data_IF_004053926435
#
_entry.id   IF_004053926435
#
_cell.length_a   1.000
_cell.length_b   1.000
_cell.length_c   1.000
_cell.angle_alpha   90.00
_cell.angle_beta   90.00
_cell.angle_gamma   90.00
#
_symmetry.space_group_name_H-M   'P 1'
#
loop_
_entity.id
_entity.type
_entity.pdbx_description
1 polymer ?
#
# COMPACT_ATOMS: atom_id res chain seq x y z
N UNK A 1 32.38 33.82 -5.72
CA UNK A 1 31.81 33.62 -4.46
C UNK A 1 31.34 32.26 -4.40
N UNK A 2 32.36 31.55 -3.52
CA UNK A 2 32.09 30.44 -3.27
C UNK A 2 30.90 30.45 -1.59
N UNK A 3 30.06 29.90 -1.92
CA UNK A 3 29.68 29.53 -0.79
C UNK A 3 29.79 28.37 -0.24
N UNK A 4 30.12 29.28 1.20
CA UNK A 4 30.60 28.28 2.43
C UNK A 4 29.02 27.70 2.84
N UNK A 5 28.86 26.45 2.29
CA UNK A 5 27.78 25.43 3.25
C UNK A 5 28.23 25.30 4.46
N UNK A 6 27.76 25.83 5.29
CA UNK A 6 27.90 26.18 6.84
C UNK A 6 28.23 24.42 7.63
N UNK A 7 29.14 24.59 8.31
CA UNK A 7 29.40 22.86 8.44
C UNK A 7 27.87 22.51 9.51
N UNK A 8 26.97 22.80 10.01
CA UNK A 8 25.87 22.61 10.70
C UNK A 8 25.04 21.91 9.35
N UNK A 9 25.29 22.30 8.32
CA UNK A 9 24.01 21.73 7.12
C UNK A 9 24.69 20.55 6.74
N UNK A 10 25.93 19.90 6.71
CA UNK A 10 26.87 18.95 6.68
C UNK A 10 26.40 18.20 7.76
N UNK A 11 26.73 18.64 9.00
CA UNK A 11 26.43 17.77 9.84
C UNK A 11 25.48 17.16 9.99
N UNK A 12 24.18 17.79 9.88
CA UNK A 12 22.30 17.68 9.70
C UNK A 12 22.77 16.62 8.57
N UNK A 13 22.68 16.69 7.54
CA UNK A 13 22.58 15.71 6.79
C UNK A 13 23.10 14.64 6.44
N UNK A 14 24.64 14.07 7.41
CA UNK A 14 25.23 13.20 7.71
C UNK A 14 24.81 12.20 8.67
N UNK A 15 23.88 13.10 9.44
CA UNK A 15 23.46 12.18 10.50
C UNK A 15 21.75 11.75 10.17
N UNK A 16 21.50 12.17 8.88
CA UNK A 16 19.84 12.05 8.61
C UNK A 16 20.29 10.39 7.72
N UNK A 17 21.74 10.62 7.05
CA UNK A 17 22.18 9.21 6.09
C UNK A 17 22.59 8.58 7.07
N UNK A 18 23.34 8.59 8.25
CA UNK A 18 23.79 7.49 9.42
C UNK A 18 22.31 6.96 9.72
N UNK A 19 20.97 7.34 10.57
CA UNK A 19 20.02 7.20 10.79
C UNK A 19 19.13 6.33 9.91
N UNK A 20 19.02 6.91 8.30
CA UNK A 20 18.57 6.00 7.65
C UNK A 20 19.08 4.49 7.24
N UNK A 21 20.53 5.07 6.93
CA UNK A 21 20.66 3.32 7.27
C UNK A 21 21.46 2.86 8.61
N UNK A 22 21.38 2.63 9.61
CA UNK A 22 20.47 1.87 10.79
C UNK A 22 19.54 1.65 10.63
N UNK A 23 18.59 2.28 10.36
CA UNK A 23 17.71 2.11 10.79
C UNK A 23 17.10 1.16 9.46
N UNK A 24 17.17 0.67 8.18
CA UNK A 24 16.83 0.01 7.14
C UNK A 24 18.26 -1.47 7.53
N UNK A 25 19.85 -1.31 8.14
CA UNK A 25 20.53 -2.15 8.73
C UNK A 25 19.14 -3.23 9.81
N UNK A 26 18.93 -2.37 10.69
CA UNK A 26 18.06 -3.07 11.66
C UNK A 26 16.91 -4.02 11.21
N UNK A 27 16.07 -3.30 10.15
CA UNK A 27 15.15 -4.23 9.54
C UNK A 27 15.25 -5.14 8.71
N UNK A 28 16.37 -4.93 8.04
CA UNK A 28 16.65 -6.26 7.10
C UNK A 28 17.33 -7.20 7.65
N UNK A 29 17.85 -6.87 9.21
CA UNK A 29 18.61 -7.68 10.20
C UNK A 29 17.14 -8.52 11.14
N UNK A 30 16.34 -7.89 11.12
CA UNK A 30 14.98 -8.59 11.96
C UNK A 30 14.36 -8.98 10.53
N UNK A 31 13.88 -8.76 8.98
CA UNK A 31 13.64 -10.15 8.34
C UNK A 31 14.46 -11.28 8.09
N UNK A 32 15.62 -11.48 7.82
CA UNK A 32 16.81 -12.14 7.85
C UNK A 32 16.62 -13.33 8.56
N UNK A 33 16.93 -12.73 9.71
CA UNK A 33 17.15 -13.03 11.58
C UNK A 33 19.16 -13.36 11.07
N UNK A 34 19.57 -12.70 10.49
CA UNK A 34 20.88 -12.80 10.32
C UNK A 34 21.63 -11.59 10.61
N UNK A 35 22.66 -11.15 11.07
CA UNK A 35 23.27 -10.14 11.77
C UNK A 35 24.45 -10.41 10.23
N UNK A 36 24.00 -9.04 9.38
CA UNK A 36 24.45 -8.96 7.83
C UNK A 36 24.85 -7.15 8.12
N UNK A 37 26.20 -7.42 8.37
CA UNK A 37 26.78 -5.87 7.96
C UNK A 37 26.71 -5.94 5.99
N UNK A 38 25.75 -5.15 5.99
CA UNK A 38 25.56 -4.08 4.21
C UNK A 38 26.96 -3.89 3.81
N UNK A 39 27.43 -4.57 2.39
CA UNK A 39 28.35 -4.44 2.01
C UNK A 39 28.49 -2.75 1.23
N UNK A 40 29.65 -2.59 0.89
CA UNK A 40 29.38 -1.17 0.26
C UNK A 40 28.98 -0.47 -0.68
N UNK A 41 28.81 -1.37 -1.66
CA UNK A 41 27.80 -1.17 -2.92
C UNK A 41 26.66 -1.10 -2.26
N UNK A 42 26.05 -1.71 -1.29
CA UNK A 42 24.48 -1.83 -0.92
C UNK A 42 24.39 -0.54 -0.37
N UNK A 43 25.31 0.40 0.48
CA UNK A 43 25.27 1.66 1.25
C UNK A 43 25.14 2.76 -0.08
N UNK A 44 25.97 2.06 -1.13
CA UNK A 44 25.98 3.04 -2.12
C UNK A 44 24.67 3.41 -2.27
N UNK A 45 23.64 2.11 -2.94
CA UNK A 45 22.41 1.77 -3.34
C UNK A 45 21.44 2.91 -2.44
N UNK A 46 21.80 2.47 -0.90
CA UNK A 46 20.76 3.70 0.14
C UNK A 46 20.95 4.89 -0.04
N UNK A 47 22.47 5.53 -0.26
CA UNK A 47 22.11 6.79 -0.33
C UNK A 47 21.77 7.17 -1.86
N UNK A 48 21.85 6.78 -3.12
CA UNK A 48 21.09 7.24 -3.91
C UNK A 48 19.66 6.97 -3.89
N UNK A 49 19.17 6.28 -2.82
CA UNK A 49 17.52 6.10 -2.58
C UNK A 49 17.38 7.28 -1.69
N UNK A 50 18.05 7.66 -0.88
CA UNK A 50 17.69 9.35 0.04
C UNK A 50 18.24 9.97 -0.86
N UNK A 51 18.97 10.47 -1.77
CA UNK A 51 19.33 11.33 -2.61
C UNK A 51 17.97 11.71 -3.40
N UNK A 52 17.49 10.65 -4.04
CA UNK A 52 16.36 10.56 -4.68
C UNK A 52 14.68 10.54 -3.81
N UNK A 53 14.72 10.91 -2.70
CA UNK A 53 13.53 11.14 -1.63
C UNK A 53 12.99 10.03 -1.00
N UNK A 54 13.33 8.79 -1.24
CA UNK A 54 13.29 7.67 -0.66
C UNK A 54 12.83 7.36 0.74
N UNK A 55 11.33 7.47 1.29
CA UNK A 55 11.00 7.35 2.68
C UNK A 55 11.57 6.45 3.48
N UNK A 56 12.16 6.26 4.46
CA UNK A 56 12.43 4.38 5.28
C UNK A 56 11.29 3.43 5.06
N UNK A 57 10.32 4.27 5.01
CA UNK A 57 8.99 3.44 5.36
C UNK A 57 8.43 2.67 3.58
N UNK A 58 8.74 3.45 2.66
CA UNK A 58 8.87 3.05 1.41
C UNK A 58 9.65 1.48 0.79
N UNK A 59 11.06 2.02 1.50
CA UNK A 59 12.07 1.13 1.21
C UNK A 59 11.73 -0.46 2.10
N UNK A 60 11.46 0.07 3.33
CA UNK A 60 11.05 -1.40 4.29
C UNK A 60 9.84 -2.28 4.07
N UNK A 61 8.50 -1.35 2.61
CA UNK A 61 7.42 -2.29 2.31
C UNK A 61 8.38 -3.10 0.81
N UNK A 62 9.26 -2.56 0.46
CA UNK A 62 10.05 -2.95 -0.69
C UNK A 62 11.07 -4.46 -0.01
N UNK A 63 11.64 -3.79 0.36
CA UNK A 63 12.42 -4.98 1.45
C UNK A 63 11.76 -6.43 1.68
N UNK A 64 10.45 -6.24 2.06
CA UNK A 64 9.53 -6.88 2.97
C UNK A 64 8.93 -7.62 1.51
N UNK A 65 8.57 -7.11 0.52
CA UNK A 65 7.94 -7.55 -0.63
C UNK A 65 8.92 -8.67 -1.72
N UNK A 66 9.94 -7.88 -1.27
CA UNK A 66 11.01 -8.86 -2.06
C UNK A 66 11.64 -10.59 -0.94
N UNK A 67 11.34 -9.95 0.20
CA UNK A 67 11.84 -11.25 0.97
C UNK A 67 10.78 -11.99 0.91
N UNK A 68 9.63 -12.14 1.25
CA UNK A 68 8.68 -12.93 1.17
C UNK A 68 8.73 -14.04 -0.40
N UNK A 69 9.19 -13.64 -1.16
CA UNK A 69 9.34 -14.35 -2.72
C UNK A 69 10.38 -15.73 -2.34
N UNK A 70 11.28 -15.64 -1.02
CA UNK A 70 12.35 -16.47 -0.94
C UNK A 70 11.83 -17.23 0.61
N UNK A 71 11.73 -18.72 0.30
CA UNK A 71 11.70 -19.53 1.04
C UNK A 71 12.58 -19.15 2.88
N UNK A 72 11.91 -19.44 3.66
CA UNK A 72 12.97 -19.24 5.07
C UNK A 72 14.37 -19.54 4.56
N UNK A 73 14.88 -19.99 4.32
CA UNK A 73 15.76 -20.84 4.26
C UNK A 73 16.99 -19.98 3.50
N UNK A 74 16.52 -19.41 2.35
CA UNK A 74 17.26 -18.92 1.49
C UNK A 74 16.88 -17.49 1.48
N UNK A 75 16.39 -16.91 2.39
CA UNK A 75 16.54 -15.48 2.85
C UNK A 75 17.89 -14.91 3.17
N UNK A 76 18.71 -15.77 3.45
CA UNK A 76 20.02 -15.80 4.12
C UNK A 76 20.70 -14.95 2.94
N UNK A 77 20.42 -15.63 1.56
CA UNK A 77 21.36 -14.88 0.41
C UNK A 77 20.60 -13.68 -0.10
N UNK A 78 19.53 -12.85 0.50
CA UNK A 78 19.24 -11.67 -0.29
C UNK A 78 20.32 -10.52 -0.31
N UNK A 79 20.29 -9.92 -1.01
CA UNK A 79 21.30 -8.57 -1.42
C UNK A 79 20.28 -7.69 -1.64
N UNK A 80 20.51 -6.24 -1.56
CA UNK A 80 19.91 -5.32 -1.73
C UNK A 80 20.16 -4.45 -3.34
N UNK A 81 20.31 -5.57 -4.10
CA UNK A 81 21.72 -4.90 -5.52
C UNK A 81 19.96 -4.91 -6.23
N UNK A 82 18.74 -5.57 -5.61
CA UNK A 82 18.21 -5.33 -6.54
C UNK A 82 16.92 -4.46 -6.56
N UNK A 83 17.18 -3.71 -5.66
CA UNK A 83 17.08 -2.22 -5.24
C UNK A 83 17.63 -1.16 -6.74
N UNK A 84 18.43 -1.12 -7.17
CA UNK A 84 19.42 -0.89 -8.44
C UNK A 84 18.48 -0.99 -9.49
N UNK A 85 17.56 -2.71 -9.71
CA UNK A 85 17.18 -2.63 -10.59
C UNK A 85 15.20 -2.04 -10.73
N UNK A 86 15.05 -1.83 -9.69
CA UNK A 86 13.93 -1.27 -9.08
C UNK A 86 14.04 0.21 -9.57
N UNK A 87 14.90 1.04 -9.26
CA UNK A 87 15.44 2.48 -9.29
C UNK A 87 15.77 2.53 -10.96
N UNK A 88 15.99 1.29 -11.87
CA UNK A 88 15.93 1.80 -13.03
C UNK A 88 14.59 1.41 -13.63
N UNK A 89 14.21 0.68 -12.89
CA UNK A 89 12.51 0.23 -13.63
C UNK A 89 11.45 1.41 -13.15
N UNK A 90 11.75 2.36 -12.37
CA UNK A 90 10.73 3.13 -11.87
C UNK A 90 11.13 5.02 -12.61
N UNK A 91 12.43 4.72 -13.60
CA UNK A 91 12.80 5.92 -14.07
C UNK A 91 11.93 6.33 -15.02
N UNK A 92 11.02 5.03 -15.52
CA UNK A 92 10.23 5.89 -16.52
C UNK A 92 8.45 5.85 -16.30
N UNK A 93 8.04 5.68 -14.86
CA UNK A 93 7.15 5.92 -13.94
C UNK A 93 7.51 7.05 -13.05
N UNK A 94 6.59 8.70 -13.43
CA UNK A 94 6.68 9.57 -12.40
C UNK A 94 6.45 8.62 -10.97
N UNK A 95 7.01 9.22 -10.14
CA UNK A 95 6.51 8.32 -8.58
C UNK A 95 5.39 9.68 -8.31
N UNK A 96 3.77 8.89 -8.08
CA UNK A 96 3.33 9.38 -7.31
C UNK A 96 3.83 9.54 -5.68
N UNK A 97 3.61 10.44 -5.30
CA UNK A 97 3.64 10.66 -3.97
C UNK A 97 2.66 9.95 -3.16
N UNK A 98 2.75 8.94 -2.63
CA UNK A 98 2.64 8.03 -1.81
C UNK A 98 2.67 8.17 -0.28
N UNK A 99 2.11 9.44 0.31
CA UNK A 99 2.23 9.59 1.37
C UNK A 99 0.95 8.48 1.59
N UNK A 100 0.52 8.56 3.13
CA UNK A 100 0.07 6.95 3.63
C UNK A 100 -1.50 7.39 2.63
N UNK A 101 -2.06 5.71 2.60
CA UNK A 101 -3.14 5.99 2.01
C UNK A 101 -4.65 6.21 1.96
N UNK A 102 -4.78 7.51 3.69
CA UNK A 102 -5.67 8.26 3.89
C UNK A 102 -5.80 9.26 2.82
N UNK A 103 -4.52 9.64 1.76
CA UNK A 103 -5.44 10.70 0.78
C UNK A 103 -6.05 9.77 -0.35
N UNK A 104 -5.95 8.46 -0.01
CA UNK A 104 -6.61 7.90 -1.52
C UNK A 104 -8.25 7.60 -1.07
N UNK A 105 -8.73 6.99 0.06
CA UNK A 105 -9.85 7.24 1.24
C UNK A 105 -10.69 8.73 0.73
N UNK A 106 -9.80 9.85 1.42
CA UNK A 106 -10.12 11.27 1.22
C UNK A 106 -10.51 11.72 -0.20
N UNK A 107 -10.10 11.67 -1.12
CA UNK A 107 -10.49 11.63 -2.53
C UNK A 107 -11.34 11.01 -3.16
N UNK A 108 -11.78 9.63 -2.71
CA UNK A 108 -13.35 8.54 -2.47
C UNK A 108 -14.56 9.64 -1.89
N UNK A 109 -13.75 10.19 -0.39
CA UNK A 109 -15.04 10.28 0.40
C UNK A 109 -15.76 11.68 0.08
N UNK A 110 -14.55 13.42 -0.43
CA UNK A 110 -14.92 14.38 -0.90
C UNK A 110 -15.58 14.04 -2.30
N UNK A 111 -14.99 13.04 -3.29
CA UNK A 111 -15.80 12.74 -4.44
C UNK A 111 -17.03 12.20 -4.33
N UNK A 112 -17.18 11.56 -3.50
CA UNK A 112 -18.91 11.15 -3.07
C UNK A 112 -19.50 11.73 -1.71
N UNK A 113 -19.10 12.58 -1.61
CA UNK A 113 -19.78 13.69 -0.86
C UNK A 113 -20.34 13.06 0.63
N UNK A 114 -19.30 12.06 1.05
CA UNK A 114 -19.81 11.20 2.17
C UNK A 114 -18.80 12.13 3.23
N UNK A 115 -19.81 11.38 4.50
CA UNK A 115 -18.85 11.97 6.08
C UNK A 115 -17.90 11.37 6.39
N UNK A 116 -16.82 12.26 6.91
CA UNK A 116 -15.31 12.00 6.94
C UNK A 116 -15.27 10.53 8.28
N UNK A 117 -16.19 10.87 8.78
CA UNK A 117 -15.68 9.34 10.28
C UNK A 117 -16.13 8.13 9.53
N UNK A 118 -16.41 7.85 8.31
CA UNK A 118 -16.38 6.50 7.84
C UNK A 118 -14.56 6.14 7.97
N UNK A 119 -14.04 7.24 7.94
CA UNK A 119 -12.20 6.95 8.67
C UNK A 119 -11.96 6.52 9.21
N UNK A 120 -12.85 6.73 10.13
CA UNK A 120 -12.39 6.42 11.68
C UNK A 120 -12.47 4.58 11.76
N UNK A 121 -11.22 3.88 11.67
CA UNK A 121 -11.10 2.81 12.37
C UNK A 121 -9.83 2.97 13.08
N UNK A 122 -9.63 3.76 14.11
CA UNK A 122 -8.65 3.60 14.92
C UNK A 122 -8.32 2.30 15.44
N UNK A 123 -9.34 1.58 16.02
CA UNK A 123 -9.23 0.11 16.60
C UNK A 123 -9.05 -1.01 15.99
N UNK A 124 -8.59 -0.71 14.81
CA UNK A 124 -8.45 -1.93 13.44
C UNK A 124 -7.14 -2.18 13.15
N UNK A 125 -6.44 -3.05 13.32
CA UNK A 125 -5.07 -3.44 13.16
C UNK A 125 -4.84 -2.73 11.93
N UNK A 126 -3.59 -1.98 11.44
CA UNK A 126 -3.27 -1.44 10.08
C UNK A 126 -3.32 -2.02 8.82
N UNK A 127 -3.19 -3.53 8.87
CA UNK A 127 -3.31 -4.47 7.92
C UNK A 127 -4.50 -4.75 7.66
N UNK A 128 -5.78 -4.06 8.60
CA UNK A 128 -7.17 -4.44 7.72
C UNK A 128 -8.05 -3.01 7.82
N UNK A 129 -7.45 -1.95 8.41
CA UNK A 129 -7.74 -0.55 8.00
C UNK A 129 -8.46 -0.64 6.39
N UNK A 130 -7.85 -1.05 5.23
CA UNK A 130 -8.10 -0.50 4.14
C UNK A 130 -9.32 -1.07 3.89
N UNK A 131 -9.62 -2.39 4.16
CA UNK A 131 -10.68 -3.19 4.17
C UNK A 131 -11.86 -2.81 5.00
N UNK A 132 -11.55 -2.13 5.92
CA UNK A 132 -12.59 -1.67 7.16
C UNK A 132 -13.39 -0.45 6.82
N UNK A 133 -12.80 0.71 5.77
CA UNK A 133 -12.86 1.66 5.92
C UNK A 133 -13.58 1.45 4.34
N UNK A 134 -12.94 0.39 3.39
CA UNK A 134 -14.33 -0.18 2.06
C UNK A 134 -15.80 -0.20 2.26
N UNK A 135 -14.97 -1.28 3.44
CA UNK A 135 -16.50 -1.80 3.99
C UNK A 135 -17.76 -0.91 4.57
N UNK A 136 -17.49 0.43 4.88
CA UNK A 136 -18.03 1.35 5.78
C UNK A 136 -18.34 2.25 4.80
N UNK A 137 -17.89 2.57 3.66
CA UNK A 137 -18.15 3.38 2.76
C UNK A 137 -19.31 2.83 1.87
N UNK A 138 -19.26 1.43 1.45
CA UNK A 138 -19.66 0.37 0.52
C UNK A 138 -21.68 0.69 1.30
N UNK A 139 -21.23 0.64 2.80
CA UNK A 139 -22.28 0.10 3.73
C UNK A 139 -23.66 1.21 3.89
N UNK A 140 -22.29 2.70 3.50
CA UNK A 140 -23.21 3.69 3.81
C UNK A 140 -23.89 4.00 2.89
N UNK A 141 -23.24 4.11 1.54
CA UNK A 141 -23.60 4.02 0.08
C UNK A 141 -24.87 3.46 -0.20
N UNK A 142 -24.76 2.11 0.08
CA UNK A 142 -26.31 1.16 0.17
C UNK A 142 -27.55 1.49 0.91
N UNK A 143 -26.96 2.22 2.30
CA UNK A 143 -27.96 2.73 3.24
C UNK A 143 -28.85 4.07 2.60
N UNK A 144 -28.20 4.77 1.73
CA UNK A 144 -28.39 6.02 1.38
C UNK A 144 -28.89 6.01 -0.30
N UNK A 145 -28.78 4.49 -0.45
CA UNK A 145 -28.88 4.41 -1.92
C UNK A 145 -31.19 4.77 -2.05
N UNK A 146 -31.54 4.78 -2.82
CA UNK A 146 -33.16 4.89 -3.13
C UNK A 146 -33.30 3.49 -3.42
N UNK A 147 -34.64 3.03 -3.12
CA UNK A 147 -34.62 1.50 -2.84
C UNK A 147 -35.10 1.15 -4.72
N UNK A 148 -35.29 2.24 -5.60
CA UNK A 148 -35.31 1.95 -7.23
C UNK A 148 -34.14 1.60 -7.54
N UNK A 149 -32.74 2.27 -7.32
CA UNK A 149 -31.48 1.56 -7.66
C UNK A 149 -30.99 0.37 -6.94
N UNK A 150 -31.26 0.34 -5.25
CA UNK A 150 -31.41 -0.69 -4.62
C UNK A 150 -31.61 -2.43 -6.04
N UNK A 151 -32.94 -2.15 -6.49
CA UNK A 151 -33.52 -3.13 -6.77
C UNK A 151 -32.83 -3.44 -8.29
N UNK A 152 -32.53 -2.55 -9.15
CA UNK A 152 -31.97 -2.26 -10.11
C UNK A 152 -30.77 -3.10 -9.80
N UNK A 153 -29.54 -2.52 -8.77
CA UNK A 153 -28.19 -3.47 -8.34
C UNK A 153 -28.78 -5.14 -8.22
N UNK A 154 -29.74 -5.51 -7.26
CA UNK A 154 -29.78 -6.78 -6.90
C UNK A 154 -30.31 -7.46 -8.07
N UNK A 155 -31.37 -6.56 -9.22
CA UNK A 155 -31.42 -7.38 -10.41
C UNK A 155 -30.00 -7.63 -11.57
N UNK A 156 -29.27 -7.23 -11.30
CA UNK A 156 -28.19 -7.17 -11.99
C UNK A 156 -27.27 -7.75 -11.49
N UNK A 157 -27.23 -8.43 -10.02
CA UNK A 157 -26.51 -8.91 -9.21
C UNK A 157 -26.93 -10.58 -9.42
N UNK A 158 -27.96 -10.90 -9.76
CA UNK A 158 -28.82 -12.19 -9.87
C UNK A 158 -28.76 -12.18 -11.41
N UNK A 159 -28.98 -11.74 -12.62
CA UNK A 159 -28.19 -12.17 -13.38
C UNK A 159 -26.90 -12.36 -13.63
N UNK A 160 -25.60 -11.63 -13.05
CA UNK A 160 -24.33 -12.27 -13.25
C UNK A 160 -24.68 -13.57 -12.14
N UNK A 161 -25.44 -14.09 -11.70
CA UNK A 161 -24.94 -15.01 -10.72
C UNK A 161 -25.64 -16.38 -11.70
N UNK A 162 -26.76 -16.14 -12.47
CA UNK A 162 -26.92 -17.12 -13.36
C UNK A 162 -26.24 -17.17 -14.79
N UNK A 163 -25.17 -15.93 -14.71
CA UNK A 163 -24.48 -16.87 -16.14
C UNK A 163 -23.03 -17.66 -15.53
N UNK A 164 -22.64 -16.90 -14.66
CA UNK A 164 -20.94 -17.28 -14.08
C UNK A 164 -21.55 -18.18 -13.21
N UNK A 165 -22.26 -18.91 -12.30
CA UNK A 165 -22.25 -19.95 -11.45
C UNK A 165 -22.98 -20.95 -11.68
N UNK A 166 -22.46 -22.49 -11.41
CA UNK A 166 -22.48 -23.95 -11.61
C UNK A 166 -22.99 -23.55 -10.12
N UNK A 167 -24.21 -23.44 -9.15
CA UNK A 167 -24.82 -23.57 -7.84
C UNK A 167 -24.80 -24.47 -7.23
N UNK A 168 -23.92 -25.58 -7.48
CA UNK A 168 -23.69 -26.56 -7.04
C UNK A 168 -22.62 -26.54 -5.59
N UNK A 169 -23.60 -26.64 -3.92
CA UNK A 169 -23.14 -26.65 -2.73
C UNK A 169 -22.72 -24.82 -2.38
N UNK A 170 -23.04 -23.70 -2.98
CA UNK A 170 -22.84 -22.34 -2.47
C UNK A 170 -23.89 -21.67 -2.25
N UNK A 171 -23.38 -20.95 -0.85
CA UNK A 171 -24.28 -20.38 -0.15
C UNK A 171 -24.65 -18.90 -1.12
N UNK A 172 -25.89 -19.10 -2.13
CA UNK A 172 -26.46 -18.04 -2.94
C UNK A 172 -26.29 -16.48 -1.95
N UNK A 173 -27.12 -16.68 -0.54
CA UNK A 173 -26.58 -15.10 -0.19
C UNK A 173 -25.25 -14.41 -0.28
N UNK A 174 -24.29 -15.30 0.12
CA UNK A 174 -22.96 -14.99 0.34
C UNK A 174 -22.58 -14.23 -0.92
N UNK A 175 -22.52 -15.30 -2.01
CA UNK A 175 -22.45 -14.98 -3.17
C UNK A 175 -23.13 -13.73 -3.83
N UNK A 176 -24.12 -13.57 -3.79
CA UNK A 176 -24.77 -12.10 -4.23
C UNK A 176 -24.56 -10.68 -3.76
N UNK A 177 -24.41 -11.11 -2.16
CA UNK A 177 -23.85 -10.11 -1.20
C UNK A 177 -22.35 -9.53 -1.93
N UNK A 178 -21.15 -10.42 -2.28
CA UNK A 178 -20.13 -9.99 -3.15
C UNK A 178 -20.42 -9.26 -4.31
N UNK A 179 -21.43 -10.02 -5.01
CA UNK A 179 -21.74 -9.59 -6.91
C UNK A 179 -22.00 -8.00 -6.59
N UNK A 180 -23.10 -7.56 -5.09
CA UNK A 180 -23.72 -6.72 -4.97
C UNK A 180 -22.10 -5.36 -4.70
N UNK A 181 -21.39 -5.83 -3.69
CA UNK A 181 -20.17 -5.11 -3.15
C UNK A 181 -19.23 -4.79 -4.82
N UNK A 182 -19.03 -5.40 -5.35
CA UNK A 182 -18.18 -5.52 -6.41
C UNK A 182 -18.89 -4.46 -7.72
N UNK A 183 -20.12 -4.29 -7.94
CA UNK A 183 -21.36 -3.83 -8.79
C UNK A 183 -20.90 -2.22 -8.39
N UNK A 184 -20.93 -2.12 -6.81
CA UNK A 184 -20.50 -0.89 -6.01
C UNK A 184 -20.00 -0.22 -5.85
N UNK A 185 -18.53 -1.22 -5.91
CA UNK A 185 -17.08 -0.38 -6.04
C UNK A 185 -16.71 0.25 -7.62
N UNK A 186 -17.00 -0.79 -8.73
CA UNK A 186 -17.29 -0.56 -10.11
C UNK A 186 -17.96 1.03 -10.04
N UNK A 187 -19.18 0.99 -9.58
CA UNK A 187 -20.24 2.06 -10.34
C UNK A 187 -19.47 3.50 -9.30
N UNK A 188 -18.81 3.13 -8.24
CA UNK A 188 -18.34 4.60 -7.67
C UNK A 188 -16.97 4.42 -7.26
N UNK A 189 -16.27 3.63 -8.51
CA UNK A 189 -14.82 3.91 -8.22
C UNK A 189 -14.38 3.69 -7.11
N UNK A 190 -14.88 2.37 -6.11
CA UNK A 190 -14.08 2.55 -5.16
C UNK A 190 -12.86 1.36 -5.04
N UNK A 191 -11.67 1.54 -5.26
CA UNK A 191 -10.85 0.81 -5.70
C UNK A 191 -9.32 1.02 -4.86
#
# INVERSE_FOLDING_TARGET
>A
MFFELSSDHIFMEANKEKAYYEEITKYVRTLTGINRILSPKERDILLKLLKKGYSPSQLKKLIKKEIVKYPPEKRKKINLLFLERYIKEKHEKEIPDEGPDIQKWDRIIKKLNLPPELLHVEDIPEDLKDIAIEKNIINFIWKKMPESEKEKIKKEALSKLKEGFILTNIDRKRVIKSIIRKILKDRYGIY
#
